data_IF_623055157776
#
_entry.id   IF_623055157776
#
_cell.length_a   1.000
_cell.length_b   1.000
_cell.length_c   1.000
_cell.angle_alpha   90.00
_cell.angle_beta   90.00
_cell.angle_gamma   90.00
#
_symmetry.space_group_name_H-M   'P 1'
#
loop_
_entity.id
_entity.type
_entity.pdbx_description
1 polymer ?
#
# COMPACT_ATOMS: atom_id res chain seq x y z
N UNK A 1 47.81 17.63 -15.85
CA UNK A 1 46.88 16.48 -14.93
C UNK A 1 45.72 17.21 -15.27
N UNK A 2 45.62 18.36 -15.89
CA UNK A 2 44.44 19.32 -15.57
C UNK A 2 43.28 18.49 -17.07
N UNK A 3 43.32 18.21 -17.87
CA UNK A 3 42.48 17.54 -18.63
C UNK A 3 41.75 16.46 -18.53
N UNK A 4 42.23 15.70 -17.86
CA UNK A 4 41.87 14.14 -17.42
C UNK A 4 40.58 14.39 -16.30
N UNK A 5 41.03 15.36 -15.29
CA UNK A 5 39.80 15.95 -14.23
C UNK A 5 38.39 16.81 -15.10
N UNK A 6 39.20 17.13 -16.15
CA UNK A 6 37.53 18.19 -16.55
C UNK A 6 36.73 17.12 -17.51
N UNK A 7 37.52 16.27 -18.01
CA UNK A 7 37.02 15.33 -18.65
C UNK A 7 35.87 14.26 -17.96
N UNK A 8 36.54 14.06 -16.50
CA UNK A 8 35.98 13.14 -15.40
C UNK A 8 34.64 14.08 -14.66
N UNK A 9 34.77 15.41 -14.75
CA UNK A 9 33.59 16.11 -14.11
C UNK A 9 32.44 16.18 -15.16
N UNK A 10 33.22 16.45 -16.53
CA UNK A 10 32.20 16.43 -17.38
C UNK A 10 30.84 15.14 -17.74
N UNK A 11 31.97 14.03 -17.39
CA UNK A 11 30.98 12.36 -17.25
C UNK A 11 30.43 12.70 -16.07
N UNK A 12 30.46 13.21 -15.06
CA UNK A 12 30.01 12.52 -14.23
C UNK A 12 28.72 13.81 -13.85
N UNK A 13 28.95 15.20 -14.55
CA UNK A 13 27.74 15.99 -14.64
C UNK A 13 26.72 15.11 -15.16
N UNK A 14 27.16 14.68 -16.61
CA UNK A 14 26.13 14.28 -17.58
C UNK A 14 25.56 12.69 -17.21
N UNK A 15 26.18 12.24 -16.46
CA UNK A 15 25.62 10.90 -15.38
C UNK A 15 24.64 11.35 -14.32
N UNK A 16 24.89 12.29 -13.42
CA UNK A 16 23.67 13.13 -12.65
C UNK A 16 22.74 13.71 -13.26
N UNK A 17 22.93 14.07 -14.33
CA UNK A 17 21.68 14.58 -15.56
C UNK A 17 20.69 13.34 -15.65
N UNK A 18 21.46 12.44 -16.26
CA UNK A 18 20.40 10.99 -16.89
C UNK A 18 20.04 10.60 -15.66
N UNK A 19 20.39 10.03 -14.33
CA UNK A 19 20.13 9.97 -13.14
C UNK A 19 18.85 10.76 -12.98
N UNK A 20 19.07 11.96 -12.92
CA UNK A 20 18.13 12.89 -12.25
C UNK A 20 16.25 12.64 -13.49
N UNK A 21 17.15 13.21 -14.72
CA UNK A 21 16.01 12.50 -15.36
C UNK A 21 15.38 11.14 -15.47
N UNK A 22 15.67 10.22 -14.74
CA UNK A 22 15.48 8.88 -15.26
C UNK A 22 14.60 8.56 -13.63
N UNK A 23 14.62 9.02 -12.74
CA UNK A 23 14.22 9.40 -11.61
C UNK A 23 13.13 9.99 -11.38
N UNK A 24 13.27 10.84 -12.03
CA UNK A 24 11.86 11.79 -12.36
C UNK A 24 10.99 11.35 -13.40
N UNK A 25 10.98 10.69 -14.00
CA UNK A 25 10.30 10.20 -15.07
C UNK A 25 9.82 8.85 -14.34
N UNK A 26 10.42 7.62 -13.49
CA UNK A 26 9.94 6.77 -12.82
C UNK A 26 9.21 7.49 -11.82
N UNK A 27 9.24 8.39 -11.18
CA UNK A 27 8.58 8.79 -9.78
C UNK A 27 7.28 8.60 -10.89
N UNK A 28 7.44 10.00 -11.69
CA UNK A 28 5.44 10.40 -12.42
C UNK A 28 4.85 9.26 -12.87
N UNK A 29 5.45 8.31 -13.99
CA UNK A 29 4.78 6.89 -13.91
C UNK A 29 4.20 6.18 -13.00
N UNK A 30 5.09 5.92 -11.77
CA UNK A 30 4.36 5.16 -10.63
C UNK A 30 3.36 6.16 -10.32
N UNK A 31 3.11 7.55 -10.36
CA UNK A 31 2.15 7.95 -9.21
C UNK A 31 1.01 8.05 -10.51
N UNK A 32 1.13 7.94 -11.91
CA UNK A 32 -0.11 7.84 -12.55
C UNK A 32 -0.49 6.44 -12.70
N UNK A 33 -0.08 5.69 -12.64
CA UNK A 33 -0.62 3.88 -12.44
C UNK A 33 -0.95 3.37 -11.24
N UNK A 34 -0.63 3.88 -9.75
CA UNK A 34 -0.67 3.63 -8.76
C UNK A 34 -1.98 4.35 -7.86
N UNK A 35 -2.71 5.72 -8.32
CA UNK A 35 -3.81 6.48 -7.82
C UNK A 35 -4.94 5.47 -8.32
N UNK A 36 -5.43 4.86 -9.49
CA UNK A 36 -6.52 4.81 -10.15
C UNK A 36 -7.05 3.18 -9.25
N UNK A 37 -6.59 2.21 -8.77
CA UNK A 37 -6.97 0.93 -8.20
C UNK A 37 -7.60 1.40 -7.03
N UNK A 38 -6.86 2.46 -5.70
CA UNK A 38 -7.24 2.12 -4.89
C UNK A 38 -8.62 3.06 -4.12
N UNK A 39 -9.33 3.67 -5.60
CA UNK A 39 -10.26 4.74 -5.33
C UNK A 39 -11.60 4.35 -6.02
N UNK A 40 -11.93 3.39 -6.89
CA UNK A 40 -13.23 2.37 -7.00
C UNK A 40 -13.58 1.61 -5.86
N UNK A 41 -13.18 1.43 -5.05
CA UNK A 41 -13.66 0.74 -3.60
C UNK A 41 -14.67 2.10 -2.63
N UNK A 42 -14.63 3.19 -2.80
CA UNK A 42 -15.19 4.23 -2.25
C UNK A 42 -16.42 4.75 -3.25
N UNK A 43 -17.38 4.53 -1.98
CA UNK A 43 -18.86 4.62 -2.77
C UNK A 43 -19.03 6.13 -3.05
N UNK A 44 -17.98 7.42 -2.46
CA UNK A 44 -17.89 8.54 -2.88
C UNK A 44 -17.59 8.54 -4.15
N UNK A 45 -16.63 7.92 -4.83
CA UNK A 45 -15.99 8.02 -6.06
C UNK A 45 -16.93 7.50 -7.18
N UNK A 46 -17.43 6.14 -6.70
CA UNK A 46 -18.36 5.65 -7.47
C UNK A 46 -19.38 6.33 -7.96
N UNK A 47 -19.85 7.38 -7.14
CA UNK A 47 -21.16 8.31 -6.96
C UNK A 47 -20.74 9.32 -8.26
N UNK A 48 -19.48 9.79 -8.02
CA UNK A 48 -18.58 10.92 -8.65
C UNK A 48 -18.68 9.98 -10.03
N UNK A 49 -17.79 8.96 -10.62
CA UNK A 49 -17.94 8.72 -11.93
C UNK A 49 -19.11 8.52 -12.63
N UNK A 50 -20.39 7.59 -11.73
CA UNK A 50 -20.94 7.49 -12.20
C UNK A 50 -22.02 8.74 -12.57
N UNK A 51 -22.22 9.77 -12.09
CA UNK A 51 -22.68 10.58 -12.31
C UNK A 51 -22.15 11.67 -13.36
N UNK A 52 -20.64 11.47 -13.42
CA UNK A 52 -20.22 12.18 -14.86
C UNK A 52 -20.60 11.39 -15.80
N UNK A 53 -20.77 10.11 -16.10
CA UNK A 53 -20.46 9.18 -17.21
C UNK A 53 -21.92 9.32 -17.68
N UNK A 54 -23.29 9.20 -17.12
CA UNK A 54 -24.42 8.72 -17.03
C UNK A 54 -25.14 10.69 -16.95
N UNK A 55 -24.52 11.15 -16.54
CA UNK A 55 -24.96 12.56 -16.57
C UNK A 55 -26.71 12.71 -16.38
N UNK A 56 -27.11 12.16 -15.07
CA UNK A 56 -28.34 12.01 -14.80
C UNK A 56 -29.07 12.69 -14.68
N UNK A 57 -30.08 13.30 -14.75
CA UNK A 57 -31.48 14.96 -14.44
C UNK A 57 -31.72 14.05 -13.06
N UNK A 58 -32.25 15.59 -12.88
CA UNK A 58 -32.59 15.81 -11.07
C UNK A 58 -33.20 14.65 -10.38
N UNK A 59 -34.08 13.93 -11.02
CA UNK A 59 -35.34 13.03 -10.78
C UNK A 59 -34.31 11.67 -10.10
N UNK A 60 -34.07 11.25 -11.44
CA UNK A 60 -32.96 10.08 -11.46
C UNK A 60 -31.82 10.14 -10.62
N UNK A 61 -31.37 11.69 -10.17
CA UNK A 61 -30.14 11.34 -9.22
C UNK A 61 -30.64 11.21 -8.14
N UNK A 62 -32.23 11.78 -7.36
CA UNK A 62 -32.54 11.14 -6.61
C UNK A 62 -32.70 9.66 -6.47
N UNK A 63 -33.15 8.97 -7.03
CA UNK A 63 -33.45 7.56 -7.26
C UNK A 63 -31.66 6.94 -7.19
N UNK A 64 -30.60 7.33 -7.78
CA UNK A 64 -29.63 6.88 -7.94
C UNK A 64 -28.95 7.14 -6.59
N UNK A 65 -29.21 7.85 -5.94
CA UNK A 65 -28.29 8.41 -4.36
C UNK A 65 -28.70 7.14 -3.62
N UNK A 66 -30.65 7.13 -3.66
CA UNK A 66 -31.10 5.81 -2.58
C UNK A 66 -30.47 4.52 -2.93
N UNK A 67 -30.48 4.23 -4.59
CA UNK A 67 -29.84 2.92 -4.73
C UNK A 67 -28.43 2.91 -4.34
N UNK A 68 -27.20 3.93 -4.56
CA UNK A 68 -26.11 3.97 -4.08
C UNK A 68 -25.95 3.76 -2.35
N UNK A 69 -26.76 4.43 -1.83
CA UNK A 69 -26.84 4.03 0.19
C UNK A 69 -27.31 2.84 0.08
N UNK A 70 -28.05 2.44 -0.09
CA UNK A 70 -28.38 0.87 -0.48
C UNK A 70 -27.60 -0.38 -0.06
N UNK A 71 -26.92 -0.15 -0.97
CA UNK A 71 -25.50 -0.63 -1.73
C UNK A 71 -24.44 -0.28 -0.95
N UNK A 72 -24.27 0.44 -0.37
CA UNK A 72 -23.40 1.14 0.09
C UNK A 72 -23.38 0.25 1.76
N UNK A 73 -24.66 0.15 2.39
CA UNK A 73 -24.90 -0.34 3.60
C UNK A 73 -24.52 -1.99 3.23
N UNK A 74 -24.84 -2.44 2.32
CA UNK A 74 -24.85 -3.82 1.90
C UNK A 74 -22.99 -4.16 2.06
N UNK A 75 -22.41 -3.60 1.00
CA UNK A 75 -21.23 -3.30 1.36
C UNK A 75 -20.16 -3.05 2.48
N UNK A 76 -20.55 -2.57 3.60
CA UNK A 76 -20.10 -2.06 4.49
C UNK A 76 -20.34 -3.49 5.39
N UNK A 77 -21.62 -4.28 5.73
CA UNK A 77 -21.72 -5.12 6.45
C UNK A 77 -20.72 -6.39 5.39
N UNK A 78 -21.17 -6.88 4.37
CA UNK A 78 -20.15 -7.84 3.82
C UNK A 78 -18.64 -7.49 4.23
N UNK A 79 -18.05 -6.75 3.94
CA UNK A 79 -16.89 -5.98 4.55
C UNK A 79 -16.29 -6.18 5.77
N UNK A 80 -17.41 -6.17 6.79
CA UNK A 80 -16.94 -6.10 8.32
C UNK A 80 -17.10 -7.72 8.71
N UNK A 81 -18.22 -8.09 8.26
CA UNK A 81 -18.00 -9.83 7.89
C UNK A 81 -16.62 -10.71 7.56
N UNK A 82 -16.59 -10.42 6.08
CA UNK A 82 -15.13 -10.98 5.89
C UNK A 82 -13.86 -10.55 6.70
N UNK A 83 -13.66 -9.57 7.15
CA UNK A 83 -12.27 -9.28 7.97
C UNK A 83 -12.81 -9.79 9.50
N UNK A 84 -13.90 -9.64 9.61
CA UNK A 84 -13.97 -10.60 11.17
C UNK A 84 -13.14 -12.75 10.58
N UNK A 85 -13.46 -12.71 9.96
CA UNK A 85 -13.24 -14.00 8.80
C UNK A 85 -12.11 -14.37 8.50
N UNK A 86 -11.24 -13.31 7.93
CA UNK A 86 -10.21 -13.54 7.78
C UNK A 86 -8.84 -13.15 8.66
N UNK A 87 -9.49 -12.58 9.78
CA UNK A 87 -8.70 -12.24 10.47
C UNK A 87 -8.43 -13.55 11.65
N UNK A 88 -9.86 -14.21 11.82
CA UNK A 88 -9.54 -15.94 12.55
C UNK A 88 -9.17 -16.81 11.59
N UNK A 89 -9.23 -16.53 10.62
CA UNK A 89 -8.91 -17.93 9.53
C UNK A 89 -6.98 -17.46 9.24
N UNK A 90 -6.47 -15.90 9.39
CA UNK A 90 -5.69 -15.87 10.31
C UNK A 90 -4.20 -16.49 11.17
N UNK A 91 -5.26 -15.99 12.04
CA UNK A 91 -5.18 -16.95 13.34
C UNK A 91 -4.72 -18.14 13.54
N UNK A 92 -5.39 -18.54 13.35
CA UNK A 92 -5.74 -20.36 12.66
C UNK A 92 -4.28 -20.96 12.27
N UNK A 93 -4.55 -20.36 10.89
CA UNK A 93 -3.14 -20.39 10.05
C UNK A 93 -1.95 -20.34 10.80
N UNK A 94 -1.96 -19.23 11.44
CA UNK A 94 -0.90 -18.89 12.12
C UNK A 94 -0.34 -19.87 13.58
N UNK A 95 -1.66 -20.33 13.80
CA UNK A 95 -1.43 -21.29 15.45
C UNK A 95 -1.35 -22.66 14.33
N UNK A 96 -1.47 -23.05 13.01
CA UNK A 96 -1.01 -24.37 12.73
C UNK A 96 0.44 -24.39 12.02
N UNK A 97 0.98 -23.20 11.81
CA UNK A 97 2.09 -22.79 11.52
C UNK A 97 3.59 -23.31 12.32
N UNK A 98 2.97 -22.11 13.50
CA UNK A 98 3.94 -22.05 14.69
C UNK A 98 4.50 -23.27 14.99
N UNK A 99 3.68 -24.40 15.13
CA UNK A 99 4.21 -25.69 16.03
C UNK A 99 4.95 -26.54 14.99
N UNK A 100 5.35 -26.55 13.50
CA UNK A 100 6.40 -26.94 13.17
C UNK A 100 7.51 -25.99 12.49
N UNK A 101 7.92 -25.03 12.97
CA UNK A 101 8.65 -24.29 13.37
C UNK A 101 9.46 -24.35 14.62
N UNK A 102 11.08 -24.27 14.38
CA UNK A 102 12.28 -24.26 15.53
C UNK A 102 11.96 -23.06 15.96
N UNK A 103 12.31 -23.18 17.53
CA UNK A 103 12.37 -21.98 18.21
C UNK A 103 13.09 -20.60 17.22
N UNK A 104 14.21 -20.87 17.15
CA UNK A 104 15.50 -19.39 16.20
C UNK A 104 14.49 -19.39 15.05
N UNK A 105 13.64 -20.09 14.42
CA UNK A 105 12.50 -19.77 13.76
C UNK A 105 11.33 -18.72 14.05
N UNK A 106 10.88 -19.15 15.35
CA UNK A 106 9.90 -18.94 15.58
C UNK A 106 10.56 -17.17 16.23
N UNK A 107 11.55 -16.85 16.53
CA UNK A 107 11.79 -16.05 17.47
C UNK A 107 12.36 -14.89 16.42
N UNK A 108 12.66 -15.08 14.83
CA UNK A 108 12.22 -14.15 13.71
C UNK A 108 10.91 -14.17 12.91
N UNK A 109 10.24 -15.16 13.15
CA UNK A 109 8.68 -14.19 12.99
C UNK A 109 7.90 -13.38 13.97
N UNK A 110 8.36 -13.60 15.14
CA UNK A 110 7.60 -12.61 16.44
C UNK A 110 7.62 -11.42 16.04
N UNK A 111 8.88 -10.51 15.10
CA UNK A 111 8.28 -9.54 14.88
C UNK A 111 7.33 -9.31 13.70
N UNK A 112 7.36 -10.36 12.46
CA UNK A 112 6.20 -10.00 11.79
C UNK A 112 4.80 -10.47 12.54
N UNK A 113 4.20 -10.92 13.69
CA UNK A 113 3.22 -11.23 13.90
C UNK A 113 3.37 -10.13 14.85
N UNK A 114 3.83 -9.42 15.61
CA UNK A 114 4.07 -7.77 16.20
C UNK A 114 2.69 -7.08 14.94
N UNK A 115 3.75 -7.02 13.98
CA UNK A 115 3.53 -5.90 12.86
C UNK A 115 2.54 -6.31 12.42
N UNK A 116 1.61 -7.71 12.10
CA UNK A 116 0.35 -7.84 11.80
C UNK A 116 -0.76 -7.67 12.95
N UNK A 117 -0.33 -7.96 13.36
CA UNK A 117 -1.29 -7.53 14.71
C UNK A 117 -1.43 -6.08 14.44
N UNK A 118 -0.19 -5.37 14.44
CA UNK A 118 -0.25 -3.78 14.80
C UNK A 118 -1.17 -3.03 13.79
N UNK A 119 -1.17 -3.68 12.41
CA UNK A 119 -1.68 -3.71 11.60
C UNK A 119 -3.29 -3.48 11.38
N UNK A 120 -3.65 -4.75 11.90
CA UNK A 120 -5.06 -4.78 11.83
C UNK A 120 -5.43 -4.60 13.36
N UNK A 121 -4.62 -3.87 14.43
CA UNK A 121 -5.35 -3.09 15.63
C UNK A 121 -5.73 -1.49 14.53
N UNK A 122 -4.90 -1.17 14.10
CA UNK A 122 -4.89 0.33 12.99
C UNK A 122 -6.17 0.11 11.90
N UNK A 123 -6.54 -0.74 11.51
CA UNK A 123 -7.80 -1.00 10.90
C UNK A 123 -8.65 -1.01 11.35
N UNK A 124 -8.56 -1.46 12.47
CA UNK A 124 -9.95 -1.28 13.09
C UNK A 124 -10.06 -0.45 13.56
N UNK A 125 -9.33 0.52 14.03
CA UNK A 125 -9.70 1.88 14.52
C UNK A 125 -10.07 2.75 13.84
N UNK A 126 -9.41 2.73 12.61
CA UNK A 126 -10.05 3.43 11.07
C UNK A 126 -11.62 3.18 11.11
N UNK A 127 -12.20 2.09 11.27
CA UNK A 127 -13.39 1.85 10.80
C UNK A 127 -14.87 2.33 12.03
N UNK A 128 -14.06 2.48 12.97
CA UNK A 128 -14.93 2.84 14.36
C UNK A 128 -14.89 4.61 14.27
N UNK A 129 -13.81 4.99 13.66
CA UNK A 129 -14.14 6.29 13.74
C UNK A 129 -15.05 6.95 12.45
N UNK A 130 -15.51 6.13 11.99
CA UNK A 130 -16.34 7.30 10.58
C UNK A 130 -15.32 7.74 9.51
N UNK A 131 -14.44 7.95 9.88
CA UNK A 131 -13.87 8.60 8.97
C UNK A 131 -12.54 8.01 7.91
N UNK A 132 -13.95 8.23 6.84
CA UNK A 132 -13.58 7.64 5.38
C UNK A 132 -12.61 8.86 5.07
N UNK A 133 -12.60 10.01 5.01
CA UNK A 133 -12.42 11.17 4.49
C UNK A 133 -11.02 11.92 4.59
N UNK A 134 -10.57 11.50 5.64
CA UNK A 134 -8.95 11.94 6.31
C UNK A 134 -7.88 10.90 5.53
N UNK A 135 -7.73 10.36 4.77
CA UNK A 135 -6.81 10.16 3.80
C UNK A 135 -6.38 11.06 3.09
N UNK A 136 -6.53 12.26 3.14
CA UNK A 136 -5.67 12.80 2.39
C UNK A 136 -4.68 13.88 2.43
N UNK A 137 -4.10 13.83 4.04
CA UNK A 137 -3.07 14.27 4.46
C UNK A 137 -2.47 13.83 6.06
N UNK A 138 -1.74 12.24 5.87
CA UNK A 138 -0.32 11.91 6.21
C UNK A 138 0.71 12.42 5.00
N UNK A 139 1.86 13.24 5.41
CA UNK A 139 3.18 14.01 4.53
C UNK A 139 3.55 12.77 4.14
N UNK A 140 3.63 12.70 2.80
CA UNK A 140 4.95 11.10 2.69
C UNK A 140 6.06 11.19 3.25
N UNK A 141 6.16 10.53 4.58
CA UNK A 141 7.16 9.46 5.01
C UNK A 141 7.71 9.00 4.30
N UNK A 142 8.49 8.99 3.50
CA UNK A 142 9.16 8.49 2.55
C UNK A 142 9.19 6.91 2.88
N UNK A 143 8.39 6.14 2.21
CA UNK A 143 8.51 4.54 1.59
C UNK A 143 9.67 3.99 2.18
N UNK A 144 10.69 4.11 3.22
CA UNK A 144 11.73 3.01 3.65
C UNK A 144 10.73 1.98 3.35
N UNK A 145 11.20 0.95 2.90
CA UNK A 145 10.49 -0.69 2.97
C UNK A 145 10.56 -0.90 4.17
N UNK A 146 9.47 -1.58 5.08
CA UNK A 146 9.53 -2.20 6.82
C UNK A 146 11.06 -2.96 6.37
N UNK A 147 12.44 -2.49 7.27
CA UNK A 147 13.22 -3.28 7.20
C UNK A 147 13.37 -4.67 7.15
N UNK A 148 12.48 -5.21 7.55
CA UNK A 148 11.64 -6.63 7.67
C UNK A 148 11.75 -7.13 5.77
N UNK A 149 11.43 -5.99 4.98
CA UNK A 149 11.55 -6.84 3.25
C UNK A 149 13.07 -7.16 2.72
N UNK A 150 13.95 -6.12 3.30
CA UNK A 150 15.53 -6.13 3.01
C UNK A 150 16.16 -7.87 3.71
N UNK A 151 15.73 -7.85 5.42
CA UNK A 151 15.87 -9.16 5.90
C UNK A 151 15.44 -10.45 5.27
N UNK A 152 14.34 -10.78 4.45
CA UNK A 152 13.88 -11.48 4.02
C UNK A 152 14.81 -11.55 2.65
N UNK A 153 15.44 -10.41 2.10
CA UNK A 153 16.26 -11.01 0.87
C UNK A 153 17.49 -11.53 0.87
N UNK A 154 18.10 -11.64 2.22
CA UNK A 154 19.55 -11.56 2.25
C UNK A 154 19.38 -12.41 3.70
N UNK A 155 19.68 -14.12 3.87
CA UNK A 155 19.76 -14.47 5.50
C UNK A 155 20.75 -13.52 5.91
N UNK A 156 21.23 -13.47 7.25
CA UNK A 156 22.11 -13.05 7.89
C UNK A 156 23.56 -14.85 7.75
N UNK A 157 24.06 -14.61 6.83
CA UNK A 157 25.14 -15.72 6.45
C UNK A 157 25.47 -15.90 4.85
N UNK A 158 24.98 -15.07 4.06
CA UNK A 158 25.74 -15.50 2.43
C UNK A 158 26.39 -14.23 2.50
N UNK A 159 27.81 -14.19 2.93
CA UNK A 159 28.68 -13.51 2.21
C UNK A 159 28.23 -13.91 0.48
N UNK A 160 28.55 -12.92 -0.03
CA UNK A 160 28.23 -12.58 -1.58
C UNK A 160 29.66 -12.20 -1.35
N UNK A 161 30.29 -13.81 -1.80
CA UNK A 161 31.63 -13.72 -2.33
C UNK A 161 31.35 -14.02 -4.11
N UNK A 162 31.55 -12.74 -4.76
CA UNK A 162 31.71 -12.65 -5.80
C UNK A 162 32.79 -12.03 -6.96
N UNK A 163 33.51 -13.35 -7.56
CA UNK A 163 34.82 -12.59 -8.09
C UNK A 163 34.68 -11.16 -9.05
#
# INVERSE_FOLDING_TARGET
MKMKIRITILIVLTLLLGFALGMLTSAQLRHKRMRPVRTYASVKYFREILYKVAEPDSVQQAELDMIIEKYSEYFNDLNSEFRKDFETMMDEQWNEIKPVLNKNQIDKLEEFEQHRSEMMKEFRKRERSGDRDHFKSRPDHRRRPPEFMDSLANPPGQKTDSL
#
